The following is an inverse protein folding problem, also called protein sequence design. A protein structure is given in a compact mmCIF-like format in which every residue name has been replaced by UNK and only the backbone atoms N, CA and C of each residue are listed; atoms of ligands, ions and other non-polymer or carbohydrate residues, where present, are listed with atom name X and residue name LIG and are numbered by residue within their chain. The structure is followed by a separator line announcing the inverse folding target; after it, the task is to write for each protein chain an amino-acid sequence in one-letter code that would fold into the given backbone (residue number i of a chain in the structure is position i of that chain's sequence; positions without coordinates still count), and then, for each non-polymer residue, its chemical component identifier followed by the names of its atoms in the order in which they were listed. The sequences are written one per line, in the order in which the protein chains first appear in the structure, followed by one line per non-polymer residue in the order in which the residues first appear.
data_IF_307089423097
#
_entry.id   IF_307089423097
#
_cell.length_a   1.000
_cell.length_b   1.000
_cell.length_c   1.000
_cell.angle_alpha   90.00
_cell.angle_beta   90.00
_cell.angle_gamma   90.00
#
_symmetry.space_group_name_H-M   'P 1'
#
loop_
_entity.id
_entity.type
_entity.pdbx_description
1 polymer ?
#
# COMPACT_ATOMS: atom_id res chain seq x y z
N UNK A 1 -26.00 -53.93 26.97
CA UNK A 1 -25.83 -52.56 27.85
C UNK A 1 -23.95 -52.71 27.66
N UNK A 2 -23.72 -52.00 26.27
CA UNK A 2 -22.32 -51.60 26.10
C UNK A 2 -22.43 -50.79 24.60
N UNK A 3 -23.09 -49.78 24.78
CA UNK A 3 -22.89 -48.70 23.37
C UNK A 3 -22.97 -47.81 23.54
N UNK A 4 -21.33 -47.05 23.90
CA UNK A 4 -21.62 -45.43 24.23
C UNK A 4 -19.92 -44.67 24.41
N UNK A 5 -19.32 -45.30 23.86
CA UNK A 5 -17.54 -44.91 24.43
C UNK A 5 -17.00 -44.62 23.02
N UNK A 6 -17.59 -44.48 21.88
CA UNK A 6 -16.42 -44.09 20.80
C UNK A 6 -17.27 -42.98 19.82
N UNK A 7 -17.92 -41.86 20.30
CA UNK A 7 -18.49 -40.79 19.53
C UNK A 7 -17.71 -39.23 20.20
N UNK A 8 -16.71 -39.16 20.73
CA UNK A 8 -16.36 -37.76 21.34
C UNK A 8 -14.41 -37.17 20.35
N UNK A 9 -14.32 -38.55 19.56
CA UNK A 9 -12.97 -38.24 18.84
C UNK A 9 -13.44 -37.46 17.71
N UNK A 10 -14.09 -37.09 16.91
CA UNK A 10 -14.68 -36.93 15.49
C UNK A 10 -14.75 -36.14 15.39
N UNK A 11 -15.30 -35.24 16.27
CA UNK A 11 -16.08 -33.47 15.88
C UNK A 11 -14.91 -32.71 17.02
N UNK A 12 -13.67 -32.99 16.79
CA UNK A 12 -12.45 -31.75 16.61
C UNK A 12 -11.84 -31.26 15.04
N UNK A 13 -12.45 -30.61 14.53
CA UNK A 13 -11.55 -29.55 13.69
C UNK A 13 -12.39 -28.25 13.40
N UNK A 14 -13.72 -28.30 14.11
CA UNK A 14 -14.04 -26.77 13.85
C UNK A 14 -13.89 -25.88 15.00
N UNK A 15 -13.62 -26.47 15.75
CA UNK A 15 -13.81 -25.43 17.62
C UNK A 15 -12.41 -25.03 17.50
N UNK A 16 -11.43 -25.44 16.88
CA UNK A 16 -9.75 -24.75 17.29
C UNK A 16 -9.02 -23.81 16.25
N UNK A 17 -10.07 -23.35 15.53
CA UNK A 17 -10.02 -21.97 14.48
C UNK A 17 -10.81 -20.87 14.71
N UNK A 18 -11.63 -20.75 16.27
CA UNK A 18 -12.19 -19.66 17.18
C UNK A 18 -11.78 -19.06 17.79
N UNK A 19 -10.37 -20.02 18.66
CA UNK A 19 -9.82 -19.46 19.74
C UNK A 19 -8.64 -18.47 19.37
N UNK A 20 -8.20 -18.64 18.05
CA UNK A 20 -6.71 -17.61 18.18
C UNK A 20 -6.86 -16.17 17.52
N UNK A 21 -8.49 -15.81 17.75
CA UNK A 21 -8.73 -14.15 17.31
C UNK A 21 -8.87 -13.28 18.49
N UNK A 22 -8.64 -13.86 19.89
CA UNK A 22 -8.13 -12.64 20.77
C UNK A 22 -7.54 -13.30 21.83
N UNK A 23 -6.01 -12.21 21.02
CA UNK A 23 -5.25 -12.28 22.08
C UNK A 23 -4.36 -10.80 20.72
N UNK A 24 -5.13 -9.53 21.15
CA UNK A 24 -4.34 -8.24 20.45
C UNK A 24 -4.46 -7.46 22.18
N UNK A 25 -3.17 -6.68 22.89
CA UNK A 25 -3.07 -5.99 23.48
C UNK A 25 -3.44 -5.96 24.73
N UNK A 26 -3.13 -6.63 25.76
CA UNK A 26 -2.31 -6.08 27.10
C UNK A 26 -1.09 -5.57 26.86
N UNK A 27 -0.96 -4.21 26.31
CA UNK A 27 0.25 -3.23 26.39
C UNK A 27 0.09 -3.12 27.64
N UNK A 28 1.46 -3.67 28.48
CA UNK A 28 1.74 -3.23 29.15
C UNK A 28 1.77 -1.94 29.57
N UNK A 29 1.19 -0.83 29.99
CA UNK A 29 1.33 0.33 30.35
C UNK A 29 1.95 0.47 31.89
N UNK A 30 3.52 0.90 31.94
CA UNK A 30 4.33 1.25 32.83
C UNK A 30 3.65 2.45 33.23
N UNK A 31 2.36 2.86 33.76
CA UNK A 31 2.45 3.99 34.19
C UNK A 31 3.84 4.77 35.09
N UNK A 32 4.45 5.53 34.57
CA UNK A 32 5.31 5.83 35.27
C UNK A 32 4.54 6.33 36.64
N UNK A 33 4.55 6.24 37.96
CA UNK A 33 4.48 7.13 38.89
C UNK A 33 5.46 7.91 38.92
N UNK A 34 4.53 9.27 38.70
CA UNK A 34 5.24 10.70 39.00
C UNK A 34 6.13 10.12 40.64
N UNK A 35 6.64 9.95 40.73
CA UNK A 35 8.10 9.98 41.93
C UNK A 35 7.87 11.74 41.86
N UNK A 36 6.67 11.89 42.82
CA UNK A 36 6.62 13.95 43.96
C UNK A 36 7.89 13.53 44.36
N UNK A 37 9.28 14.53 44.20
CA UNK A 37 10.36 15.04 44.53
C UNK A 37 9.65 15.85 45.30
N UNK A 38 9.73 15.78 46.78
CA UNK A 38 9.11 16.73 47.74
C UNK A 38 9.25 18.25 46.81
N UNK A 39 7.90 18.66 46.79
CA UNK A 39 7.75 20.04 46.46
C UNK A 39 7.87 20.63 48.40
N UNK A 40 9.55 21.12 48.42
CA UNK A 40 9.83 21.73 49.67
C UNK A 40 10.80 22.30 49.91
N UNK A 41 11.12 23.30 50.02
CA UNK A 41 12.72 24.75 50.06
C UNK A 41 13.12 24.93 49.23
N UNK A 42 12.31 25.96 48.24
CA UNK A 42 12.98 27.29 47.93
C UNK A 42 13.79 27.91 48.82
N UNK A 43 14.95 27.16 49.22
CA UNK A 43 16.18 27.77 49.87
C UNK A 43 17.16 27.83 48.59
N UNK A 44 17.22 29.19 48.93
CA UNK A 44 18.01 29.56 47.73
C UNK A 44 19.75 29.53 48.52
N UNK A 45 20.32 28.38 47.45
CA UNK A 45 21.69 27.42 47.65
C UNK A 45 22.31 28.92 47.50
N UNK A 46 23.69 28.55 48.13
CA UNK A 46 24.53 29.27 48.09
C UNK A 46 25.31 29.80 46.84
N UNK A 47 25.08 30.74 46.34
CA UNK A 47 25.72 31.10 44.66
C UNK A 47 26.61 31.27 44.44
N UNK A 48 27.22 29.79 44.66
CA UNK A 48 28.80 29.10 44.85
C UNK A 48 29.25 28.76 43.63
N UNK A 49 30.71 29.70 43.05
CA UNK A 49 31.13 29.33 41.69
C UNK A 49 31.63 28.26 41.75
N UNK A 50 31.80 26.83 42.65
CA UNK A 50 31.72 25.46 42.69
C UNK A 50 30.60 24.80 42.22
N UNK A 51 29.39 25.62 42.93
CA UNK A 51 27.71 24.53 42.23
C UNK A 51 27.69 25.15 40.87
N UNK A 52 28.05 26.10 40.04
CA UNK A 52 28.33 26.57 39.08
C UNK A 52 28.87 25.74 37.95
N UNK A 53 30.27 25.64 38.76
CA UNK A 53 31.47 24.55 37.29
C UNK A 53 30.66 23.22 37.74
N UNK A 54 30.04 22.95 38.95
CA UNK A 54 29.57 21.29 38.73
C UNK A 54 28.31 21.14 37.84
N UNK A 55 27.36 22.27 37.95
CA UNK A 55 26.01 22.19 37.06
C UNK A 55 26.76 22.38 35.31
N UNK A 56 27.86 23.08 35.00
CA UNK A 56 27.87 23.10 33.65
C UNK A 56 28.80 21.62 33.01
N UNK A 57 29.25 21.26 34.09
CA UNK A 57 30.37 20.29 33.29
C UNK A 57 29.20 18.58 33.87
N UNK A 58 28.24 18.81 34.32
CA UNK A 58 27.13 17.54 34.48
C UNK A 58 26.20 17.85 33.11
N UNK A 59 26.08 19.20 32.88
CA UNK A 59 25.40 19.49 31.40
C UNK A 59 26.31 18.53 30.32
N UNK A 60 27.22 19.48 30.50
CA UNK A 60 28.56 19.10 29.66
C UNK A 60 28.38 17.62 29.35
N UNK A 61 28.18 16.58 30.17
CA UNK A 61 28.93 15.44 30.47
C UNK A 61 27.42 14.97 29.87
N UNK A 62 26.24 14.78 30.01
CA UNK A 62 24.96 14.58 29.44
C UNK A 62 24.98 15.10 28.10
N UNK A 63 25.59 16.04 27.45
CA UNK A 63 24.87 16.66 25.96
C UNK A 63 26.27 15.67 25.52
N UNK A 64 27.62 15.25 26.11
CA UNK A 64 28.98 14.74 25.55
C UNK A 64 28.26 13.27 25.39
N UNK A 65 27.06 12.50 26.44
CA UNK A 65 26.73 10.84 26.15
C UNK A 65 25.92 11.18 25.22
N UNK A 66 24.66 12.32 24.79
CA UNK A 66 23.84 12.02 23.81
C UNK A 66 24.80 12.52 22.29
N UNK A 67 26.00 13.28 22.16
CA UNK A 67 26.53 13.28 21.18
C UNK A 67 27.14 12.15 20.64
N UNK A 68 27.40 11.69 21.63
CA UNK A 68 28.13 9.74 21.18
C UNK A 68 26.98 8.89 20.73
N UNK A 69 26.13 9.01 21.23
CA UNK A 69 24.70 7.70 20.67
C UNK A 69 24.10 8.17 19.20
N UNK A 70 25.01 8.86 18.43
CA UNK A 70 24.91 8.86 17.06
C UNK A 70 23.24 9.28 16.21
N UNK A 71 22.58 9.62 17.17
CA UNK A 71 21.07 10.09 16.64
C UNK A 71 20.65 9.40 15.42
N UNK A 72 21.12 8.33 15.29
CA UNK A 72 20.91 6.98 13.71
C UNK A 72 21.19 7.69 12.76
N UNK A 73 21.87 8.30 12.63
CA UNK A 73 22.04 9.29 11.46
C UNK A 73 22.90 8.31 10.34
N UNK A 74 23.54 7.34 10.64
CA UNK A 74 24.67 6.37 9.62
C UNK A 74 23.24 5.75 8.91
N UNK A 75 22.16 5.21 9.69
CA UNK A 75 21.34 3.78 9.26
C UNK A 75 20.91 5.05 8.44
N UNK A 76 20.26 6.37 9.10
CA UNK A 76 19.38 7.00 7.79
C UNK A 76 20.02 7.05 6.28
N UNK A 77 21.37 7.59 6.40
CA UNK A 77 22.05 7.91 5.33
C UNK A 77 22.61 7.00 4.17
N UNK A 78 22.50 5.95 4.95
CA UNK A 78 22.59 4.21 4.14
C UNK A 78 21.28 4.46 3.50
N UNK A 79 20.26 4.11 3.87
CA UNK A 79 18.54 3.90 3.27
C UNK A 79 18.12 4.99 2.42
N UNK A 80 18.55 6.17 2.10
CA UNK A 80 18.11 7.41 1.69
C UNK A 80 18.10 7.74 0.52
N UNK A 81 19.55 6.97 -0.20
CA UNK A 81 19.84 6.99 -1.37
C UNK A 81 18.57 5.88 -2.57
N UNK A 82 18.85 5.11 -1.73
CA UNK A 82 17.77 4.09 -2.17
C UNK A 82 16.30 4.58 -2.42
N UNK A 83 15.71 5.29 -1.35
CA UNK A 83 14.35 5.88 -1.33
C UNK A 83 14.24 6.93 -2.54
N UNK A 84 15.35 8.00 -2.51
CA UNK A 84 15.22 8.96 -3.49
C UNK A 84 16.11 8.10 -5.07
N UNK A 85 16.01 6.90 -4.99
CA UNK A 85 16.46 6.56 -5.91
C UNK A 85 14.87 5.47 -6.67
N UNK A 86 14.22 5.29 -6.25
CA UNK A 86 13.44 4.48 -6.21
C UNK A 86 11.86 5.87 -6.37
N UNK A 87 11.96 7.34 -6.00
CA UNK A 87 10.90 8.32 -6.12
C UNK A 87 11.65 8.75 -7.94
N UNK A 88 12.78 8.59 -7.62
CA UNK A 88 13.23 9.21 -8.96
C UNK A 88 12.93 8.67 -10.13
N UNK A 89 12.38 7.20 -9.98
CA UNK A 89 11.98 6.16 -11.43
C UNK A 89 10.56 6.51 -12.03
N UNK A 90 10.14 6.83 -10.51
CA UNK A 90 8.95 6.68 -10.43
C UNK A 90 8.27 8.35 -11.19
N UNK A 91 8.80 9.46 -10.72
CA UNK A 91 8.91 10.93 -11.05
C UNK A 91 8.79 10.31 -12.56
N UNK A 92 10.14 9.87 -13.28
CA UNK A 92 10.95 10.28 -14.69
C UNK A 92 9.83 9.49 -15.41
N UNK A 93 9.30 8.16 -15.09
CA UNK A 93 7.79 7.66 -15.67
C UNK A 93 6.19 8.34 -15.77
N UNK A 94 5.94 9.12 -14.80
CA UNK A 94 5.44 10.14 -14.81
C UNK A 94 5.04 11.14 -15.43
N UNK A 95 6.27 11.61 -15.37
CA UNK A 95 6.50 13.24 -16.40
C UNK A 95 7.33 13.25 -17.86
N UNK A 96 7.62 11.61 -17.61
CA UNK A 96 7.74 11.24 -19.16
C UNK A 96 6.54 11.68 -20.29
N UNK A 97 6.74 11.95 -21.65
CA UNK A 97 5.88 12.71 -22.05
C UNK A 97 5.17 11.32 -23.29
N UNK A 98 6.10 10.25 -23.44
CA UNK A 98 5.74 9.37 -24.65
C UNK A 98 5.08 8.21 -23.93
N UNK A 99 4.80 7.60 -22.67
CA UNK A 99 3.97 6.84 -22.25
C UNK A 99 2.64 6.86 -21.76
N UNK A 100 1.74 5.73 -22.80
CA UNK A 100 0.47 5.79 -21.68
C UNK A 100 0.82 4.67 -20.77
N UNK A 101 1.01 4.87 -19.71
CA UNK A 101 1.33 4.69 -18.14
C UNK A 101 0.10 3.34 -18.03
N UNK A 102 0.07 2.21 -17.98
CA UNK A 102 -0.93 1.43 -18.00
C UNK A 102 -1.30 1.49 -16.36
N UNK A 103 -2.51 1.19 -16.06
CA UNK A 103 -3.39 1.37 -14.95
C UNK A 103 -2.76 0.43 -13.78
N UNK A 104 -2.85 -0.77 -14.15
CA UNK A 104 -2.23 -1.14 -13.30
C UNK A 104 -0.60 -1.35 -12.99
N UNK A 105 0.68 -0.29 -13.33
CA UNK A 105 1.60 0.21 -13.56
C UNK A 105 1.48 1.21 -12.09
N UNK A 106 0.57 1.84 -12.45
CA UNK A 106 0.05 3.23 -11.78
C UNK A 106 -0.21 2.63 -10.08
N UNK A 107 -0.96 1.52 -10.03
CA UNK A 107 -1.39 1.33 -8.29
C UNK A 107 -0.18 0.65 -8.47
N UNK A 108 0.83 -0.11 -8.89
CA UNK A 108 2.00 -0.72 -8.36
C UNK A 108 2.98 0.35 -7.60
N UNK A 109 3.07 2.13 -8.28
CA UNK A 109 3.77 2.82 -7.99
C UNK A 109 3.35 3.72 -6.33
N UNK A 110 1.43 3.40 -6.14
CA UNK A 110 1.17 4.10 -5.47
C UNK A 110 1.49 3.42 -4.50
N UNK A 111 1.54 1.91 -4.49
CA UNK A 111 1.98 0.91 -3.42
C UNK A 111 3.26 1.16 -2.95
N UNK A 112 4.63 1.25 -3.81
CA UNK A 112 5.63 1.80 -3.61
C UNK A 112 5.86 2.90 -2.92
N UNK A 113 5.08 4.19 -3.04
CA UNK A 113 5.23 5.34 -2.86
C UNK A 113 4.63 5.15 -1.63
N UNK A 114 3.53 4.67 -1.39
CA UNK A 114 3.28 4.63 0.24
C UNK A 114 4.09 4.11 1.25
N UNK A 115 4.32 2.89 0.84
CA UNK A 115 5.81 2.11 1.56
C UNK A 115 6.74 3.06 2.20
N UNK A 116 7.52 4.17 0.60
CA UNK A 116 8.59 4.98 0.70
C UNK A 116 8.15 6.44 1.67
N UNK A 117 6.65 6.95 1.21
CA UNK A 117 6.12 7.55 2.78
C UNK A 117 6.02 7.21 4.29
N UNK A 118 5.55 6.04 4.46
CA UNK A 118 5.71 5.81 5.70
C UNK A 118 7.11 5.65 6.29
N UNK A 119 8.03 5.26 5.84
CA UNK A 119 9.57 5.41 6.22
C UNK A 119 9.86 6.90 6.33
N UNK A 120 9.91 7.32 5.52
CA UNK A 120 10.28 8.98 5.20
C UNK A 120 9.45 9.49 6.81
N UNK A 121 8.25 9.42 6.72
CA UNK A 121 7.55 10.11 7.98
C UNK A 121 8.13 9.13 9.70
N UNK A 122 8.46 8.35 9.74
CA UNK A 122 9.16 7.47 10.70
C UNK A 122 10.89 8.79 10.59
N UNK A 123 11.32 8.30 9.42
CA UNK A 123 12.58 9.87 10.03
C UNK A 123 12.36 10.94 10.50
N UNK A 124 11.55 11.42 9.56
CA UNK A 124 11.11 13.11 9.92
C UNK A 124 10.65 13.37 11.77
N UNK A 125 10.28 12.29 12.02
CA UNK A 125 9.32 12.35 13.41
C UNK A 125 10.74 12.10 14.37
N UNK A 126 11.50 10.94 13.88
CA UNK A 126 13.12 10.90 14.63
C UNK A 126 13.77 11.99 14.48
N UNK A 127 14.03 12.80 13.56
CA UNK A 127 14.60 13.74 12.99
C UNK A 127 14.49 14.98 13.85
N UNK A 128 13.01 15.57 13.72
CA UNK A 128 12.41 16.50 14.69
C UNK A 128 13.08 16.27 15.70
N UNK A 129 12.83 14.91 16.53
CA UNK A 129 12.92 14.96 17.82
C UNK A 129 14.65 15.33 18.23
N UNK A 130 15.35 14.87 17.41
CA UNK A 130 17.13 14.58 17.62
C UNK A 130 17.05 16.24 17.80
N UNK A 131 16.63 17.33 16.39
CA UNK A 131 17.09 18.68 15.98
C UNK A 131 16.50 19.13 17.20
N UNK A 132 15.11 19.37 17.73
CA UNK A 132 14.65 19.91 18.88
C UNK A 132 15.18 19.43 20.01
N UNK A 133 15.91 18.52 20.76
CA UNK A 133 16.77 18.37 21.48
C UNK A 133 18.23 18.91 21.37
N UNK A 134 18.79 19.13 20.23
CA UNK A 134 20.29 19.32 19.94
C UNK A 134 19.84 21.29 20.26
N UNK A 135 18.64 21.33 19.70
CA UNK A 135 18.70 23.18 20.01
C UNK A 135 18.30 23.09 21.23
N UNK A 136 17.77 22.68 22.30
CA UNK A 136 17.86 22.80 23.31
C UNK A 136 19.90 22.69 23.93
N UNK A 137 19.95 21.44 23.99
CA UNK A 137 21.72 21.48 24.09
C UNK A 137 22.53 22.63 23.57
N UNK A 138 22.11 23.11 22.73
CA UNK A 138 22.82 24.22 22.13
C UNK A 138 22.50 26.02 22.65
N UNK A 139 21.74 25.45 22.91
CA UNK A 139 20.83 26.66 24.05
C UNK A 139 21.27 26.89 25.32
N UNK A 140 21.30 25.65 25.92
CA UNK A 140 21.86 25.61 27.45
C UNK A 140 23.76 25.87 27.33
N UNK A 141 24.64 25.42 25.79
CA UNK A 141 26.03 25.66 26.04
C UNK A 141 25.84 27.08 26.07
N UNK A 142 25.09 27.84 24.91
CA UNK A 142 25.17 29.40 25.23
C UNK A 142 25.04 30.28 25.86
N UNK A 143 23.92 29.55 26.69
CA UNK A 143 23.59 30.15 28.39
C UNK A 143 24.97 29.92 29.28
N UNK A 144 25.73 28.95 29.28
CA UNK A 144 26.77 28.62 30.39
C UNK A 144 27.91 29.59 29.74
N UNK A 145 27.98 29.78 28.16
CA UNK A 145 29.33 30.48 27.49
C UNK A 145 28.75 31.76 27.83
N UNK A 146 27.78 32.61 28.34
CA UNK A 146 27.32 33.83 28.79
C UNK A 146 27.40 34.33 30.06
N UNK A 147 27.67 33.11 30.79
CA UNK A 147 27.91 33.89 32.74
C UNK A 147 28.63 34.49 32.60
N UNK A 148 29.09 35.52 33.17
CA UNK A 148 30.01 36.51 33.55
C UNK A 148 31.21 36.25 34.40
N UNK A 149 30.18 34.90 35.22
CA UNK A 149 30.49 34.35 36.95
C UNK A 149 32.06 33.58 36.03
N UNK A 150 31.50 33.00 35.03
CA UNK A 150 32.89 32.03 34.73
C UNK A 150 33.36 32.69 33.47
N UNK A 151 33.22 34.08 33.50
CA UNK A 151 34.11 34.85 32.47
C UNK A 151 35.03 35.30 33.58
N UNK A 152 36.76 34.87 32.62
CA UNK A 152 38.55 35.31 33.92
C UNK A 152 38.29 37.13 33.29
N UNK A 153 37.33 38.03 34.06
CA UNK A 153 37.71 39.67 33.98
C UNK A 153 38.49 39.61 35.14
N UNK A 154 39.55 41.01 34.61
CA UNK A 154 41.01 41.15 35.17
C UNK A 154 40.42 41.81 36.22
N UNK A 155 39.25 41.69 37.30
CA UNK A 155 39.18 42.39 38.66
C UNK A 155 38.95 41.02 39.72
N UNK A 156 40.24 40.37 39.96
CA UNK A 156 39.86 38.63 40.63
C UNK A 156 39.76 39.16 41.89
N UNK A 157 38.49 38.05 42.35
CA UNK A 157 38.44 37.90 43.71
C UNK A 157 39.13 36.53 44.50
N UNK A 158 39.97 36.67 45.35
CA UNK A 158 40.77 35.58 45.63
C UNK A 158 40.55 33.73 45.43
N UNK A 159 38.93 34.09 45.12
CA UNK A 159 38.01 32.43 44.64
C UNK A 159 38.56 32.26 43.57
N UNK A 160 38.66 33.23 42.54
CA UNK A 160 38.61 32.78 41.29
C UNK A 160 40.27 32.70 40.54
N UNK A 161 41.38 33.05 41.35
CA UNK A 161 42.73 32.08 41.27
C UNK A 161 42.10 31.00 41.90
N UNK A 162 41.74 30.28 42.96
CA UNK A 162 41.62 28.81 43.12
C UNK A 162 41.37 27.69 41.98
N UNK A 163 40.27 28.59 40.92
CA UNK A 163 39.47 27.25 40.63
C UNK A 163 39.98 27.63 38.99
N UNK A 164 40.91 28.45 38.38
CA UNK A 164 41.61 28.66 37.31
C UNK A 164 41.69 27.91 36.40
N UNK A 165 42.01 26.94 36.59
CA UNK A 165 42.49 25.84 35.49
C UNK A 165 41.21 25.17 35.32
N UNK A 166 40.36 25.00 36.33
CA UNK A 166 38.72 24.38 36.37
C UNK A 166 38.08 25.38 35.29
N UNK A 167 38.53 26.14 35.57
CA UNK A 167 37.63 27.60 34.47
C UNK A 167 38.15 27.22 33.41
N UNK A 168 39.17 26.74 33.05
CA UNK A 168 40.07 26.90 31.84
C UNK A 168 39.61 25.75 31.48
N UNK A 169 39.82 24.65 31.69
CA UNK A 169 39.02 23.05 31.38
C UNK A 169 37.68 23.28 30.89
N UNK A 170 36.96 23.78 31.56
CA UNK A 170 35.61 23.84 31.51
C UNK A 170 35.19 24.96 30.05
N UNK A 171 36.00 25.94 29.71
CA UNK A 171 35.86 26.44 28.41
C UNK A 171 36.50 26.12 27.48
N UNK A 172 36.96 25.30 27.57
CA UNK A 172 37.77 24.14 26.44
C UNK A 172 36.89 23.28 26.33
N UNK A 173 36.24 22.23 27.48
CA UNK A 173 34.72 21.44 27.02
C UNK A 173 33.93 21.70 26.47
N UNK A 174 33.27 23.26 26.90
CA UNK A 174 32.41 23.97 26.47
C UNK A 174 32.47 24.30 24.96
N UNK A 175 33.45 24.74 24.34
CA UNK A 175 33.81 24.87 22.90
C UNK A 175 33.70 24.05 22.19
N UNK A 176 34.22 22.99 22.51
CA UNK A 176 34.51 21.43 22.03
C UNK A 176 33.00 20.90 21.88
N UNK A 177 32.19 20.66 22.92
CA UNK A 177 30.96 20.32 22.99
C UNK A 177 29.68 21.18 22.16
N UNK A 178 30.31 22.41 22.29
CA UNK A 178 29.20 23.65 21.48
C UNK A 178 29.72 23.11 19.98
N UNK A 179 31.07 23.05 19.40
CA UNK A 179 31.17 22.59 18.27
C UNK A 179 30.97 21.31 17.55
N UNK A 180 30.93 20.50 18.29
CA UNK A 180 30.17 19.04 17.76
C UNK A 180 28.83 18.97 18.12
N UNK A 181 28.22 19.57 19.00
CA UNK A 181 26.46 19.66 19.13
C UNK A 181 25.85 20.31 17.64
N UNK A 182 26.70 21.69 17.61
CA UNK A 182 26.28 22.74 15.98
C UNK A 182 26.32 21.84 14.71
N UNK A 183 27.66 21.00 15.11
CA UNK A 183 28.22 20.57 13.92
C UNK A 183 26.66 19.10 13.31
N UNK A 184 26.37 18.45 14.68
CA UNK A 184 25.44 17.57 14.68
C UNK A 184 23.92 17.76 14.35
N UNK A 185 23.91 19.26 14.82
CA UNK A 185 22.54 19.99 14.29
C UNK A 185 22.47 20.63 13.03
N UNK A 186 23.61 20.97 12.68
CA UNK A 186 23.28 21.21 11.22
C UNK A 186 23.07 19.62 10.12
N UNK A 187 24.16 18.59 10.83
CA UNK A 187 23.80 17.70 10.15
C UNK A 187 22.73 17.26 10.06
N UNK A 188 21.66 16.73 11.31
CA UNK A 188 20.10 16.68 10.92
C UNK A 188 19.70 17.36 10.96
N UNK A 189 19.74 19.00 10.64
CA UNK A 189 18.84 19.92 10.16
C UNK A 189 18.81 19.41 8.61
N UNK A 190 19.71 19.65 8.05
CA UNK A 190 19.75 19.07 6.89
C UNK A 190 19.53 17.80 6.54
N UNK A 191 19.33 16.86 6.65
CA UNK A 191 19.12 15.79 6.37
C UNK A 191 17.29 15.86 7.06
N UNK A 192 16.74 16.39 7.67
CA UNK A 192 15.24 16.46 7.90
C UNK A 192 15.25 17.17 7.14
N UNK A 193 15.80 18.19 6.44
CA UNK A 193 15.28 19.07 5.17
C UNK A 193 14.71 17.80 3.58
N UNK A 194 16.32 17.49 3.79
CA UNK A 194 16.20 16.34 2.91
C UNK A 194 14.92 15.39 2.35
N UNK A 195 14.87 14.98 3.80
CA UNK A 195 13.88 13.48 3.68
C UNK A 195 12.32 14.58 3.93
N UNK A 196 12.25 15.84 4.01
CA UNK A 196 10.59 16.31 4.35
C UNK A 196 10.55 16.68 2.74
N UNK A 197 11.89 16.91 2.15
CA UNK A 197 11.15 17.37 0.94
C UNK A 197 10.83 16.07 -0.13
N UNK A 198 11.46 15.32 0.38
CA UNK A 198 11.42 13.82 -0.74
C UNK A 198 10.14 13.38 -0.01
N UNK A 199 9.42 13.50 1.23
CA UNK A 199 8.23 13.53 1.51
C UNK A 199 6.94 14.20 0.50
N UNK A 200 7.45 15.23 0.83
CA UNK A 200 6.44 16.36 -0.12
C UNK A 200 6.16 15.77 -1.47
N UNK A 201 7.38 15.39 -2.65
CA UNK A 201 7.83 14.95 -3.38
C UNK A 201 6.47 13.51 -3.57
N UNK A 202 6.98 12.55 -2.83
CA UNK A 202 5.95 11.96 -3.04
C UNK A 202 4.45 11.85 -2.67
N UNK A 203 4.12 12.98 -2.05
CA UNK A 203 2.68 13.18 -1.82
C UNK A 203 2.32 14.23 -3.24
N UNK A 204 2.83 14.69 -3.72
CA UNK A 204 2.77 15.17 -5.10
C UNK A 204 2.91 14.55 -6.32
N UNK A 205 3.38 13.00 -6.28
CA UNK A 205 3.24 12.33 -7.04
C UNK A 205 2.17 11.16 -7.23
N UNK A 206 1.85 10.92 -5.15
CA UNK A 206 0.39 10.30 -5.56
C UNK A 206 -0.96 11.00 -5.44
N UNK A 207 -1.04 12.32 -5.46
CA UNK A 207 -2.11 12.79 -6.04
C UNK A 207 -1.86 12.94 -7.62
N UNK A 208 -0.67 13.08 -8.37
CA UNK A 208 -0.91 13.07 -9.87
C UNK A 208 -1.20 11.46 -10.07
N UNK A 209 -1.36 10.76 -9.39
CA UNK A 209 -1.01 9.08 -9.70
C UNK A 209 -2.69 8.93 -9.65
N UNK A 210 -3.23 9.34 -8.18
CA UNK A 210 -4.42 9.41 -8.04
C UNK A 210 -5.59 10.04 -8.94
N UNK A 211 -5.17 11.16 -9.73
CA UNK A 211 -5.91 12.18 -10.67
C UNK A 211 -5.87 11.57 -12.05
N UNK A 212 -4.90 10.86 -12.08
CA UNK A 212 -4.71 10.24 -13.48
C UNK A 212 -5.04 8.53 -13.86
N UNK A 213 -5.33 8.12 -12.20
CA UNK A 213 -6.51 7.20 -12.40
C UNK A 213 -8.03 7.58 -12.37
N UNK A 214 -8.43 8.46 -11.62
CA UNK A 214 -9.25 9.00 -11.88
C UNK A 214 -9.90 9.73 -13.10
N UNK A 215 -8.82 9.67 -14.05
CA UNK A 215 -9.11 10.92 -15.28
C UNK A 215 -8.96 9.20 -16.10
N UNK A 216 -8.48 8.37 -16.20
CA UNK A 216 -7.98 6.99 -17.03
C UNK A 216 -9.25 6.09 -16.51
N UNK A 217 -9.95 6.08 -15.66
CA UNK A 217 -11.03 5.64 -15.52
C UNK A 217 -12.13 6.10 -16.15
N UNK A 218 -12.28 7.59 -16.69
CA UNK A 218 -13.10 7.80 -17.34
C UNK A 218 -12.81 7.67 -18.86
N UNK A 219 -11.76 8.04 -19.01
CA UNK A 219 -10.90 7.84 -20.59
C UNK A 219 -10.85 6.58 -21.14
N UNK A 220 -10.95 5.64 -20.18
CA UNK A 220 -10.80 3.97 -20.65
C UNK A 220 -11.66 3.69 -21.37
N UNK A 221 -12.78 4.47 -21.93
CA UNK A 221 -13.54 4.79 -23.07
C UNK A 221 -13.57 5.41 -24.13
N UNK A 222 -12.23 6.03 -23.96
CA UNK A 222 -11.76 6.91 -25.40
C UNK A 222 -10.77 6.14 -25.82
N UNK A 223 -10.32 6.56 -27.30
CA UNK A 223 -9.16 6.24 -27.51
C UNK A 223 -7.47 6.15 -27.03
N UNK A 224 -7.59 5.39 -25.93
CA UNK A 224 -6.04 5.26 -25.46
C UNK A 224 -4.89 4.55 -26.16
N UNK A 225 -4.93 4.37 -27.63
CA UNK A 225 -4.17 3.95 -28.39
C UNK A 225 -4.25 4.38 -29.74
N UNK A 226 -3.49 4.45 -30.40
CA UNK A 226 -3.75 4.28 -31.73
C UNK A 226 -4.08 3.06 -32.24
N UNK A 227 -4.76 2.95 -33.90
CA UNK A 227 -4.99 1.41 -34.06
C UNK A 227 -3.80 0.61 -34.47
N UNK A 228 -3.71 -1.11 -34.16
CA UNK A 228 -2.58 -1.51 -34.89
C UNK A 228 -2.15 -0.92 -36.25
N UNK A 229 -3.03 -1.07 -36.93
CA UNK A 229 -2.71 -0.64 -38.60
C UNK A 229 -2.22 1.13 -38.48
N UNK A 230 -2.17 1.75 -37.62
CA UNK A 230 -2.21 3.03 -37.53
C UNK A 230 -0.41 3.32 -37.17
N UNK A 231 0.32 2.11 -37.19
CA UNK A 231 1.78 1.94 -36.79
C UNK A 231 2.33 2.79 -37.95
N UNK A 232 3.40 3.55 -37.59
CA UNK A 232 4.18 4.42 -38.95
C UNK A 232 5.52 3.35 -38.88
N UNK A 233 5.44 3.38 -40.23
CA UNK A 233 6.65 2.51 -41.09
C UNK A 233 7.85 2.28 -40.05
N UNK A 234 8.03 0.92 -39.48
CA UNK A 234 8.65 0.30 -38.65
C UNK A 234 10.27 0.86 -39.38
N UNK A 235 10.84 1.68 -39.03
CA UNK A 235 12.02 2.22 -39.69
C UNK A 235 13.72 2.11 -38.55
N UNK A 236 13.10 1.03 -37.84
CA UNK A 236 13.51 0.57 -36.20
C UNK A 236 13.41 -0.82 -36.35
N UNK A 237 14.63 -1.60 -36.87
CA UNK A 237 15.30 -3.36 -36.05
C UNK A 237 14.78 -2.83 -34.46
N UNK A 238 13.49 -2.99 -33.73
CA UNK A 238 13.04 -2.76 -32.71
C UNK A 238 13.42 -4.08 -32.09
N UNK A 239 14.46 -4.40 -31.71
CA UNK A 239 15.24 -5.59 -31.46
C UNK A 239 13.88 -6.17 -29.99
N UNK A 240 12.83 -6.72 -30.05
CA UNK A 240 11.89 -7.07 -29.22
C UNK A 240 12.12 -7.83 -28.28
N UNK A 241 13.83 -8.52 -28.03
CA UNK A 241 14.30 -9.07 -26.78
C UNK A 241 14.92 -7.26 -26.29
N UNK A 242 15.16 -6.34 -26.69
CA UNK A 242 15.64 -5.28 -26.37
C UNK A 242 14.14 -4.72 -25.50
N UNK A 243 12.76 -4.39 -25.98
CA UNK A 243 11.73 -4.31 -25.30
C UNK A 243 11.08 -5.15 -24.20
N UNK A 244 11.27 -6.78 -24.53
CA UNK A 244 11.21 -7.35 -23.51
C UNK A 244 12.15 -7.11 -22.58
N UNK A 245 12.75 -7.25 -22.46
CA UNK A 245 13.95 -6.81 -21.21
C UNK A 245 13.49 -5.49 -20.25
N UNK A 246 13.54 -4.64 -21.22
CA UNK A 246 13.03 -3.38 -20.78
C UNK A 246 12.33 -3.16 -20.25
N UNK A 247 11.22 -4.00 -20.22
CA UNK A 247 9.59 -4.43 -19.97
C UNK A 247 10.05 -5.17 -18.60
N UNK A 248 10.26 -6.20 -18.28
CA UNK A 248 11.06 -7.00 -17.50
C UNK A 248 11.93 -6.33 -16.22
N UNK A 249 12.50 -5.01 -16.58
CA UNK A 249 14.06 -4.83 -15.97
C UNK A 249 12.78 -3.80 -14.26
N UNK A 250 12.09 -3.28 -14.77
CA UNK A 250 11.39 -2.72 -13.42
C UNK A 250 10.65 -3.56 -12.86
N UNK A 251 10.13 -4.82 -13.26
CA UNK A 251 9.06 -5.10 -12.38
C UNK A 251 10.17 -6.14 -11.87
N UNK A 252 11.16 -6.54 -12.23
CA UNK A 252 11.80 -7.31 -11.25
C UNK A 252 12.37 -6.82 -10.23
N UNK A 253 12.47 -5.22 -9.61
CA UNK A 253 13.06 -4.85 -8.47
C UNK A 253 11.58 -4.66 -7.60
N UNK A 254 10.31 -4.00 -8.28
CA UNK A 254 8.96 -3.65 -7.92
C UNK A 254 8.73 -5.81 -6.78
N UNK A 255 9.26 -6.82 -8.05
CA UNK A 255 9.12 -8.12 -6.95
C UNK A 255 9.93 -8.02 -5.88
N UNK A 256 11.03 -7.91 -6.03
CA UNK A 256 12.38 -8.14 -5.00
C UNK A 256 11.90 -7.62 -3.80
N UNK A 257 11.16 -6.22 -3.73
CA UNK A 257 10.76 -5.40 -2.60
C UNK A 257 9.77 -6.28 -2.12
N UNK A 258 8.72 -6.18 -2.95
CA UNK A 258 7.56 -6.58 -2.82
C UNK A 258 7.76 -8.40 -1.58
N UNK A 259 8.52 -9.38 -2.24
CA UNK A 259 8.88 -10.67 -1.83
C UNK A 259 9.52 -10.29 -0.36
N UNK A 260 10.44 -9.33 -0.38
CA UNK A 260 11.12 -9.37 0.95
C UNK A 260 10.45 -8.23 1.95
N UNK A 261 9.30 -7.23 2.28
CA UNK A 261 8.73 -6.38 2.66
C UNK A 261 7.47 -7.40 2.90
N UNK A 262 6.95 -8.26 2.39
CA UNK A 262 5.79 -9.20 3.19
C UNK A 262 6.13 -11.12 3.18
N UNK A 263 7.22 -11.05 4.11
CA UNK A 263 7.75 -12.94 4.39
C UNK A 263 6.80 -12.84 5.58
N UNK A 264 6.16 -11.66 6.64
CA UNK A 264 5.25 -11.91 7.67
C UNK A 264 4.18 -12.40 7.46
N UNK A 265 3.52 -11.54 6.81
CA UNK A 265 2.47 -12.28 5.91
C UNK A 265 2.43 -13.99 5.21
N UNK A 266 3.35 -14.25 4.45
CA UNK A 266 3.33 -15.33 4.07
C UNK A 266 3.48 -16.93 5.31
N UNK A 267 4.06 -16.05 6.30
CA UNK A 267 4.13 -17.03 7.52
C UNK A 267 2.76 -18.08 7.80
N UNK A 268 1.90 -17.09 7.95
CA UNK A 268 0.33 -17.36 8.20
C UNK A 268 -0.09 -19.01 7.08
N UNK A 269 0.07 -18.08 5.33
CA UNK A 269 -0.28 -18.82 4.25
C UNK A 269 0.44 -20.53 4.73
N UNK A 270 1.73 -20.36 4.92
CA UNK A 270 2.49 -21.48 5.10
C UNK A 270 2.03 -22.71 6.00
N UNK A 271 1.71 -21.38 7.23
CA UNK A 271 1.23 -22.43 7.99
C UNK A 271 -0.42 -23.26 8.12
N UNK A 272 -1.04 -22.99 7.44
CA UNK A 272 -2.25 -22.70 7.12
C UNK A 272 -1.86 -24.01 5.10
N UNK A 273 -1.26 -23.96 4.92
CA UNK A 273 -0.64 -25.00 3.63
C UNK A 273 -0.15 -26.42 4.10
N UNK A 274 0.58 -25.86 5.43
CA UNK A 274 0.82 -27.26 6.43
C UNK A 274 -0.08 -28.20 7.12
N UNK A 275 -1.38 -27.21 7.95
CA UNK A 275 -2.25 -27.72 8.63
C UNK A 275 -2.97 -28.51 7.32
N UNK A 276 -3.59 -27.98 6.30
CA UNK A 276 -4.14 -28.71 5.27
C UNK A 276 -3.36 -29.80 4.61
N UNK A 277 -2.18 -29.81 4.47
CA UNK A 277 -1.41 -30.87 4.32
C UNK A 277 -1.38 -32.40 5.03
N UNK A 278 -1.03 -31.94 5.88
CA UNK A 278 -1.11 -32.93 7.46
C UNK A 278 -2.78 -33.36 7.94
N UNK A 279 -3.89 -32.78 7.80
CA UNK A 279 -4.75 -33.13 8.16
C UNK A 279 -5.30 -34.02 6.82
N UNK A 280 -5.58 -33.43 5.31
CA UNK A 280 -5.60 -34.76 4.22
C UNK A 280 -4.67 -36.17 4.11
N UNK A 281 -3.38 -35.45 4.60
CA UNK A 281 -2.37 -36.65 4.34
C UNK A 281 -2.71 -37.86 5.64
N UNK A 282 -3.06 -37.21 6.92
CA UNK A 282 -3.42 -38.34 7.70
C UNK A 282 -4.78 -38.66 7.31
N UNK A 283 -5.63 -37.85 7.08
CA UNK A 283 -6.93 -38.78 6.58
C UNK A 283 -6.80 -39.71 5.74
N UNK A 284 -5.64 -39.78 4.49
CA UNK A 284 -5.74 -40.47 3.28
C UNK A 284 -4.97 -41.85 4.37
N UNK A 285 -4.01 -41.61 4.79
CA UNK A 285 -3.31 -43.08 5.92
C UNK A 285 -4.16 -43.51 6.56
N UNK A 286 -5.26 -43.19 7.33
CA UNK A 286 -5.89 -43.63 8.13
C UNK A 286 -7.22 -44.25 7.46
N UNK A 287 -7.64 -43.61 6.18
CA UNK A 287 -8.58 -44.78 5.29
C UNK A 287 -7.62 -45.81 4.61
N UNK A 288 -6.54 -45.62 4.25
CA UNK A 288 -6.33 -47.45 3.71
C UNK A 288 -5.36 -48.19 4.68
N UNK A 289 -5.60 -48.09 5.98
CA UNK A 289 -4.97 -48.88 7.29
C UNK A 289 -6.33 -49.95 7.66
N UNK A 290 -7.66 -49.51 7.26
CA UNK A 290 -9.03 -49.59 7.46
C UNK A 290 -9.17 -51.21 6.56
N UNK A 291 -9.09 -52.12 7.17
CA UNK A 291 -9.96 -53.43 6.05
C UNK A 291 -10.89 -53.22 5.87
N UNK A 292 -10.83 -53.36 4.37
CA UNK A 292 -11.72 -52.91 3.11
C UNK A 292 -13.38 -53.02 3.51
N UNK A 293 -14.12 -51.86 4.40
CA UNK A 293 -15.42 -52.33 4.47
C UNK A 293 -16.40 -52.12 2.84
N UNK A 294 -17.33 -52.71 2.94
CA UNK A 294 -17.81 -53.41 1.37
C UNK A 294 -18.67 -51.49 1.23
N UNK A 295 -18.60 -51.10 1.92
CA UNK A 295 -19.62 -49.55 1.47
C UNK A 295 -18.10 -47.95 1.25
N UNK A 296 -17.02 -48.40 1.74
CA UNK A 296 -15.69 -47.61 1.63
C UNK A 296 -15.31 -47.86 -0.12
N UNK A 297 -15.46 -48.93 -0.27
CA UNK A 297 -15.08 -49.64 -1.80
C UNK A 297 -16.04 -48.97 -2.98
N UNK A 298 -17.35 -48.94 -2.51
CA UNK A 298 -18.11 -48.08 -3.06
C UNK A 298 -18.06 -46.53 -3.93
N UNK A 299 -17.38 -45.94 -3.06
CA UNK A 299 -16.40 -44.46 -2.63
C UNK A 299 -15.22 -44.81 -3.62
N UNK A 300 -15.06 -45.08 -5.17
CA UNK A 300 -13.99 -45.04 -6.01
C UNK A 300 -12.93 -43.38 -5.99
N UNK A 301 -12.25 -43.77 -5.10
CA UNK A 301 -11.25 -42.85 -4.26
C UNK A 301 -10.28 -42.37 -5.68
N UNK A 302 -10.38 -42.21 -7.11
CA UNK A 302 -9.81 -41.72 -8.18
C UNK A 302 -9.06 -40.41 -8.30
N UNK A 303 -9.62 -39.90 -7.14
CA UNK A 303 -9.53 -38.50 -7.15
C UNK A 303 -8.23 -37.99 -5.87
N UNK A 304 -7.92 -38.51 -5.18
CA UNK A 304 -7.26 -38.53 -3.65
C UNK A 304 -6.08 -39.56 -4.04
N UNK A 305 -4.91 -38.92 -3.92
CA UNK A 305 -3.62 -39.25 -4.04
C UNK A 305 -2.88 -39.27 -2.50
N UNK A 306 -2.07 -40.59 -2.07
CA UNK A 306 -1.05 -40.50 -0.47
C UNK A 306 -0.36 -39.88 -0.61
N UNK A 307 0.14 -38.56 -1.34
CA UNK A 307 0.40 -37.55 -1.03
C UNK A 307 -0.19 -36.44 -1.93
N UNK A 308 -0.99 -35.07 -1.12
CA UNK A 308 -1.66 -34.20 -1.82
C UNK A 308 -1.01 -32.77 -1.94
N UNK A 309 0.89 -32.87 -2.15
CA UNK A 309 1.23 -31.75 -2.41
C UNK A 309 0.42 -30.88 -3.48
N UNK A 310 -0.05 -31.68 -4.45
CA UNK A 310 -0.33 -30.86 -5.79
C UNK A 310 -1.94 -30.26 -5.60
N UNK A 311 -2.58 -30.78 -4.55
CA UNK A 311 -3.66 -30.07 -4.05
C UNK A 311 -3.56 -29.17 -3.23
N UNK A 312 -2.46 -29.52 -1.88
CA UNK A 312 -2.03 -28.58 -0.88
C UNK A 312 -1.56 -27.01 -1.28
N UNK A 313 -0.54 -27.32 -2.53
CA UNK A 313 -0.32 -26.36 -3.43
C UNK A 313 -1.56 -25.46 -4.20
N UNK A 314 -2.78 -26.04 -4.91
CA UNK A 314 -3.32 -25.57 -5.71
C UNK A 314 -4.67 -24.56 -4.40
N UNK A 315 -4.76 -25.08 -3.29
CA UNK A 315 -5.34 -23.95 -2.22
C UNK A 315 -4.45 -23.02 -1.48
N UNK A 316 -3.12 -23.05 -1.46
CA UNK A 316 -2.76 -22.24 -0.78
C UNK A 316 -2.03 -21.05 -2.10
N UNK A 317 -1.74 -21.68 -3.39
CA UNK A 317 -1.73 -20.40 -3.94
C UNK A 317 -3.09 -19.95 -4.59
N UNK A 318 -4.37 -20.69 -4.31
CA UNK A 318 -5.61 -19.71 -4.70
C UNK A 318 -5.40 -18.99 -3.16
N UNK A 319 -5.35 -18.81 -2.32
CA UNK A 319 -5.76 -17.92 -0.63
C UNK A 319 -4.38 -16.99 -0.82
N UNK A 320 -3.78 -17.29 -1.53
CA UNK A 320 -2.20 -15.84 -1.49
C UNK A 320 -2.86 -14.85 -1.76
N UNK A 321 -3.82 -14.28 -2.74
CA UNK A 321 -4.46 -13.14 -3.10
C UNK A 321 -4.90 -12.34 -1.46
N UNK A 322 -5.85 -13.07 -1.09
CA UNK A 322 -6.61 -12.46 0.30
C UNK A 322 -5.59 -12.70 1.73
N UNK A 323 -4.67 -13.12 1.19
CA UNK A 323 -3.62 -12.75 2.72
C UNK A 323 -2.84 -11.52 1.73
N UNK A 324 -2.26 -11.12 1.59
CA UNK A 324 -2.04 -9.76 0.60
C UNK A 324 -2.56 -9.25 -0.39
N UNK A 325 -3.31 -8.42 0.15
CA UNK A 325 -4.69 -7.54 -0.88
C UNK A 325 -3.66 -6.41 -1.47
N UNK A 326 -2.50 -5.89 -0.89
CA UNK A 326 -2.07 -4.76 -1.63
C UNK A 326 -0.81 -5.08 -2.26
N UNK A 327 -0.96 -6.76 -3.28
CA UNK A 327 0.54 -6.67 -4.09
C UNK A 327 -0.13 -6.09 -5.11
N UNK A 328 1.38 -6.05 -6.06
CA UNK A 328 1.99 -5.77 -7.12
C UNK A 328 1.01 -6.37 -8.18
N UNK A 329 0.41 -6.10 -9.33
CA UNK A 329 -0.55 -6.53 -9.62
C UNK A 329 0.49 -7.65 -10.64
N UNK A 330 2.01 -7.55 -10.92
CA UNK A 330 3.21 -8.60 -11.68
C UNK A 330 3.04 -9.26 -10.86
N UNK A 331 2.97 -9.58 -9.37
CA UNK A 331 3.18 -10.58 -8.55
C UNK A 331 2.05 -11.74 -8.76
N UNK A 332 0.36 -10.52 -8.75
CA UNK A 332 -0.60 -11.49 -9.36
C UNK A 332 -0.76 -12.14 -10.33
N UNK A 333 -0.16 -11.93 -11.07
CA UNK A 333 0.07 -12.69 -12.53
C UNK A 333 1.16 -13.49 -11.98
N UNK A 334 2.26 -13.35 -11.57
CA UNK A 334 3.30 -14.58 -11.40
C UNK A 334 2.58 -15.53 -10.69
N UNK A 335 1.73 -15.25 -9.22
CA UNK A 335 1.41 -16.59 -8.46
C UNK A 335 -0.24 -17.00 -9.24
N UNK A 336 -0.97 -16.56 -10.12
CA UNK A 336 -2.07 -17.01 -11.07
C UNK A 336 -1.56 -17.78 -12.35
N UNK A 337 0.09 -17.57 -12.73
CA UNK A 337 0.59 -18.60 -14.08
C UNK A 337 1.22 -19.48 -13.34
N UNK A 338 1.79 -19.49 -11.71
CA UNK A 338 2.07 -20.81 -11.40
C UNK A 338 0.97 -21.79 -11.00
N UNK A 339 -0.36 -20.70 -10.03
CA UNK A 339 -1.35 -21.85 -10.04
C UNK A 339 -2.10 -22.52 -11.40
N UNK A 340 -2.23 -21.63 -12.50
CA UNK A 340 -2.43 -22.79 -13.55
C UNK A 340 -1.57 -23.71 -14.15
N UNK A 341 -0.18 -23.57 -14.18
CA UNK A 341 0.36 -24.65 -14.10
C UNK A 341 0.69 -25.62 -13.25
N UNK A 342 0.36 -25.35 -11.84
CA UNK A 342 0.32 -26.71 -10.73
C UNK A 342 -1.36 -27.16 -11.05
N UNK A 343 -2.55 -26.59 -11.93
CA UNK A 343 -3.65 -27.57 -12.03
C UNK A 343 -4.03 -28.14 -13.27
N UNK A 344 -2.68 -27.65 -14.15
CA UNK A 344 -2.28 -28.26 -15.36
C UNK A 344 -1.87 -29.55 -15.21
N UNK A 345 -0.92 -29.98 -14.29
CA UNK A 345 0.16 -30.66 -13.85
C UNK A 345 -0.69 -31.86 -12.87
N UNK A 346 -2.12 -31.43 -12.09
CA UNK A 346 -2.78 -31.67 -11.30
C UNK A 346 -3.61 -32.80 -12.47
N UNK A 347 -4.78 -32.29 -13.28
CA UNK A 347 -5.28 -32.61 -14.43
C UNK A 347 -4.80 -32.97 -15.32
N UNK A 348 -3.58 -33.33 -15.88
CA UNK A 348 -2.71 -34.26 -16.54
C UNK A 348 -2.65 -35.68 -16.12
N UNK A 349 -2.77 -35.90 -14.90
CA UNK A 349 -2.58 -37.40 -14.19
C UNK A 349 -4.58 -37.64 -14.13
N UNK A 350 -5.14 -37.22 -13.44
CA UNK A 350 -6.41 -37.42 -13.38
C UNK A 350 -7.72 -37.40 -14.43
N UNK A 351 -7.68 -36.29 -14.98
CA UNK A 351 -8.75 -36.17 -16.50
C UNK A 351 -8.38 -36.93 -17.96
N UNK A 352 -9.34 -37.62 -18.32
CA UNK A 352 -9.60 -38.19 -19.74
C UNK A 352 -8.76 -37.01 -20.84
N UNK A 353 -8.08 -37.70 -21.54
CA UNK A 353 -7.27 -36.71 -22.53
C UNK A 353 -8.20 -35.38 -23.63
N UNK A 354 -8.93 -35.82 -24.08
CA UNK A 354 -10.23 -34.68 -24.60
C UNK A 354 -10.54 -33.57 -23.42
N UNK A 355 -11.30 -33.53 -22.19
CA UNK A 355 -10.84 -32.78 -21.24
C UNK A 355 -9.68 -32.23 -21.20
N UNK A 356 -8.99 -32.79 -21.49
CA UNK A 356 -7.52 -31.75 -20.60
C UNK A 356 -7.05 -31.03 -21.93
N UNK A 357 -7.42 -31.48 -23.10
CA UNK A 357 -6.83 -30.44 -24.23
C UNK A 357 -7.99 -28.87 -24.28
N UNK A 358 -9.09 -29.70 -24.02
CA UNK A 358 -10.32 -28.37 -23.52
C UNK A 358 -10.08 -27.47 -22.25
N UNK A 359 -9.17 -27.98 -21.43
CA UNK A 359 -8.52 -27.16 -20.21
C UNK A 359 -7.41 -26.30 -20.55
N UNK A 360 -6.64 -27.02 -21.49
CA UNK A 360 -4.83 -26.11 -22.19
C UNK A 360 -5.73 -25.70 -23.28
N UNK A 361 -6.90 -25.63 -23.95
CA UNK A 361 -7.97 -24.35 -24.76
C UNK A 361 -8.26 -23.34 -23.54
N UNK A 362 -8.89 -23.56 -22.35
CA UNK A 362 -9.23 -22.69 -21.61
C UNK A 362 -7.80 -21.59 -21.52
N UNK A 363 -6.81 -22.77 -20.90
CA UNK A 363 -5.84 -21.54 -20.29
C UNK A 363 -4.88 -20.97 -21.42
N UNK A 364 -4.98 -21.13 -22.82
CA UNK A 364 -4.43 -20.47 -23.53
C UNK A 364 -5.41 -19.09 -23.97
N UNK A 365 -6.32 -18.88 -23.69
CA UNK A 365 -7.71 -17.92 -23.41
C UNK A 365 -7.07 -17.37 -22.64
N UNK A 366 -6.96 -17.86 -21.98
CA UNK A 366 -6.99 -16.88 -20.16
C UNK A 366 -5.78 -16.35 -20.38
N UNK A 367 -4.38 -16.79 -20.97
CA UNK A 367 -3.48 -16.39 -20.72
C UNK A 367 -3.26 -14.97 -22.17
N UNK A 368 -3.92 -15.31 -23.14
CA UNK A 368 -3.98 -14.20 -24.18
C UNK A 368 -4.98 -13.12 -24.09
N UNK A 369 -6.10 -13.39 -23.07
CA UNK A 369 -7.03 -12.39 -22.56
C UNK A 369 -6.19 -11.28 -21.49
N UNK A 370 -5.49 -12.41 -20.89
CA UNK A 370 -4.61 -11.49 -19.13
C UNK A 370 -3.48 -11.04 -19.98
N UNK A 371 -2.47 -11.16 -20.59
CA UNK A 371 -1.48 -10.52 -21.62
C UNK A 371 -1.46 -9.68 -22.43
N UNK A 372 -2.46 -9.87 -23.51
CA UNK A 372 -2.35 -8.93 -24.49
C UNK A 372 -3.84 -7.61 -24.35
N UNK A 373 -4.43 -7.93 -23.42
CA UNK A 373 -5.51 -6.94 -23.36
C UNK A 373 -6.25 -7.21 -24.47
N UNK A 374 -6.07 -8.38 -25.46
CA UNK A 374 -6.26 -8.41 -27.07
C UNK A 374 -8.07 -8.76 -26.58
N UNK A 375 -8.47 -8.78 -26.42
CA UNK A 375 -9.94 -9.59 -26.21
C UNK A 375 -10.75 -8.32 -25.37
N UNK A 376 -11.20 -7.51 -25.62
CA UNK A 376 -12.23 -6.05 -25.57
C UNK A 376 -13.47 -6.90 -25.07
N UNK A 377 -13.48 -6.83 -23.56
CA UNK A 377 -14.98 -8.08 -23.41
C UNK A 377 -16.56 -7.19 -24.13
N UNK A 378 -17.05 -7.61 -25.29
CA UNK A 378 -18.45 -7.06 -25.43
C UNK A 378 -19.53 -7.08 -24.51
N UNK A 379 -19.37 -7.71 -23.41
CA UNK A 379 -20.43 -7.17 -22.79
C UNK A 379 -20.78 -6.77 -21.30
N UNK A 380 -19.55 -6.02 -20.54
CA UNK A 380 -19.04 -5.92 -19.82
C UNK A 380 -20.11 -4.62 -18.81
N UNK A 381 -21.06 -3.76 -19.79
CA UNK A 381 -21.23 -2.47 -19.21
C UNK A 381 -23.40 -2.25 -19.11
N UNK A 382 -24.04 -3.51 -18.65
CA UNK A 382 -25.25 -3.20 -18.72
C UNK A 382 -25.88 -2.49 -17.32
N UNK A 383 -24.73 -2.30 -16.25
CA UNK A 383 -24.94 -1.39 -15.36
C UNK A 383 -25.15 0.41 -15.77
N UNK A 384 -23.96 0.62 -16.34
CA UNK A 384 -23.58 1.85 -17.12
C UNK A 384 -24.83 2.36 -18.49
N UNK A 385 -25.03 1.67 -18.86
CA UNK A 385 -25.84 1.42 -20.05
C UNK A 385 -27.04 2.19 -19.38
N UNK A 386 -27.61 1.22 -18.24
CA UNK A 386 -28.82 2.07 -17.80
C UNK A 386 -28.70 3.75 -16.59
N UNK A 387 -27.61 3.80 -16.68
CA UNK A 387 -27.52 4.78 -16.95
C UNK A 387 -27.50 5.98 -17.84
N UNK A 388 -26.84 5.99 -18.89
CA UNK A 388 -27.17 6.76 -19.86
C UNK A 388 -28.80 6.87 -20.20
N UNK A 389 -29.60 5.59 -20.41
CA UNK A 389 -30.80 5.06 -20.96
C UNK A 389 -30.89 6.26 -19.84
N UNK A 390 -31.55 5.97 -18.68
CA UNK A 390 -32.30 6.98 -17.64
C UNK A 390 -32.03 8.36 -17.71
N UNK A 391 -31.03 8.96 -18.25
CA UNK A 391 -30.43 10.27 -18.90
C UNK A 391 -31.11 10.69 -20.20
N UNK A 392 -31.27 9.58 -20.99
CA UNK A 392 -31.69 9.98 -21.84
C UNK A 392 -33.14 9.82 -21.96
N UNK A 393 -33.83 9.00 -20.93
CA UNK A 393 -35.24 9.21 -21.04
C UNK A 393 -35.66 10.37 -20.44
N UNK A 394 -34.85 10.56 -19.27
CA UNK A 394 -35.26 12.12 -18.40
C UNK A 394 -35.46 13.16 -19.48
N UNK A 395 -34.52 13.28 -19.88
CA UNK A 395 -34.40 14.41 -21.38
C UNK A 395 -35.46 14.32 -22.44
N UNK A 396 -35.72 12.84 -23.05
CA UNK A 396 -35.89 13.05 -24.28
C UNK A 396 -37.91 12.35 -24.01
N UNK A 397 -38.22 11.92 -23.11
CA UNK A 397 -39.66 11.55 -22.70
C UNK A 397 -40.06 13.14 -22.42
N UNK A 398 -40.11 14.28 -22.14
CA UNK A 398 -40.22 15.48 -21.64
C UNK A 398 -40.40 16.13 -23.24
N UNK A 399 -39.15 16.13 -24.15
CA UNK A 399 -39.10 16.57 -25.51
C UNK A 399 -39.98 16.07 -26.00
N UNK A 400 -40.60 14.30 -26.28
CA UNK A 400 -41.21 13.78 -27.01
C UNK A 400 -42.71 14.59 -26.53
N UNK A 401 -42.58 14.59 -25.42
CA UNK A 401 -44.35 15.37 -24.67
C UNK A 401 -44.52 16.30 -25.45
N UNK A 402 -43.67 17.36 -25.33
CA UNK A 402 -43.59 18.58 -25.51
C UNK A 402 -43.88 18.77 -27.67
N UNK A 403 -43.14 17.79 -28.53
CA UNK A 403 -43.78 17.79 -29.80
C UNK A 403 -45.13 16.79 -30.07
N UNK A 404 -45.40 16.16 -29.22
CA UNK A 404 -46.65 15.49 -29.35
C UNK A 404 -47.66 16.07 -29.18
N UNK A 405 -47.54 17.06 -28.03
CA UNK A 405 -48.95 17.77 -27.84
C UNK A 405 -49.60 18.35 -29.07
N UNK A 406 -49.00 18.74 -29.97
CA UNK A 406 -49.76 19.65 -31.02
C UNK A 406 -50.61 18.77 -32.23
N UNK A 407 -49.85 17.81 -32.43
CA UNK A 407 -50.83 17.00 -32.93
C UNK A 407 -51.94 15.92 -32.63
N UNK A 408 -51.16 15.71 -30.80
CA UNK A 408 -52.70 15.10 -30.17
C UNK A 408 -54.10 15.89 -30.22
N UNK A 409 -53.33 17.13 -30.02
CA UNK A 409 -54.53 18.63 -29.55
C UNK A 409 -55.27 18.59 -30.79
N UNK A 410 -54.44 18.63 -31.81
CA UNK A 410 -55.04 18.87 -32.74
C UNK A 410 -56.43 17.55 -33.29
N UNK A 411 -55.45 16.54 -33.90
CA UNK A 411 -56.41 14.94 -33.31
C UNK A 411 -57.77 15.06 -32.28
N UNK A 412 -57.87 15.42 -31.12
CA UNK A 412 -58.55 16.08 -30.45
C UNK A 412 -59.78 16.99 -30.79
N UNK A 413 -59.14 17.61 -31.47
CA UNK A 413 -60.35 18.97 -32.32
C UNK A 413 -61.27 18.24 -33.14
N UNK A 414 -60.09 17.49 -34.18
CA UNK A 414 -60.61 16.96 -34.99
C UNK A 414 -62.15 16.14 -34.82
N UNK A 415 -61.72 15.15 -33.85
CA UNK A 415 -62.58 14.11 -33.16
C UNK A 415 -63.69 14.80 -32.67
N UNK A 416 -63.71 15.91 -32.12
CA UNK A 416 -64.77 16.78 -31.52
C UNK A 416 -65.65 17.20 -32.46
N UNK A 417 -65.19 17.89 -33.67
CA UNK A 417 -65.64 18.21 -34.53
C UNK A 417 -66.28 17.86 -35.60
N UNK A 418 -65.65 16.07 -35.85
CA UNK A 418 -66.41 14.84 -36.31
C UNK A 418 -67.84 14.62 -35.58
N UNK A 419 -68.21 14.96 -34.49
CA UNK A 419 -69.63 14.56 -33.81
C UNK A 419 -70.79 15.86 -34.16
N UNK A 420 -70.37 16.94 -34.81
CA UNK A 420 -71.24 18.18 -35.77
C UNK A 420 -71.59 17.59 -37.31
N UNK A 421 -70.55 17.02 -37.60
CA UNK A 421 -71.14 16.14 -39.06
C UNK A 421 -69.73 16.77 -39.86
N UNK A 422 -69.50 16.05 -41.46
CA UNK A 422 -68.80 16.04 -42.10
C UNK A 422 -68.49 17.59 -42.66
N UNK A 423 -69.53 18.19 -42.60
CA UNK A 423 -69.04 19.98 -43.08
C UNK A 423 -68.57 20.53 -42.71
N UNK A 424 -68.97 20.60 -40.68
CA UNK A 424 -67.84 21.25 -39.85
C UNK A 424 -66.37 20.70 -39.53
N UNK A 425 -65.81 19.71 -40.20
CA UNK A 425 -64.56 19.01 -40.34
C UNK A 425 -63.82 19.23 -41.55
N UNK A 426 -64.74 19.77 -42.68
CA UNK A 426 -64.22 20.27 -43.63
C UNK A 426 -63.96 21.77 -43.38
N UNK A 427 -64.56 22.68 -42.74
CA UNK A 427 -65.19 23.73 -42.54
C UNK A 427 -63.46 24.34 -40.82
N UNK A 428 -63.04 23.37 -40.69
CA UNK A 428 -61.98 23.22 -39.38
C UNK A 428 -60.29 23.12 -40.28
N UNK A 429 -60.54 22.39 -41.52
CA UNK A 429 -59.21 21.98 -42.27
C UNK A 429 -59.12 23.07 -43.39
N UNK A 430 -60.21 24.29 -43.47
CA UNK A 430 -60.30 25.25 -44.42
C UNK A 430 -59.39 26.43 -43.38
N UNK A 431 -60.07 26.21 -41.92
CA UNK A 431 -59.68 27.60 -41.37
C UNK A 431 -58.34 27.37 -40.89
N UNK A 432 -58.01 26.08 -40.52
CA UNK A 432 -56.50 25.40 -40.31
C UNK A 432 -55.30 25.76 -41.25
N UNK A 433 -55.90 26.00 -42.29
CA UNK A 433 -54.57 26.57 -43.55
C UNK A 433 -54.80 28.19 -43.68
N UNK A 434 -55.37 28.66 -42.84
CA UNK A 434 -55.32 30.20 -42.99
C UNK A 434 -54.79 30.83 -41.87
N UNK A 435 -54.48 29.95 -40.68
CA UNK A 435 -53.43 30.45 -40.27
C UNK A 435 -51.79 30.49 -41.12
#
# INVERSE_FOLDING_TARGET
MTDQRFSLLSRFPTLLFLLFFVVIDASFAQENMPVKTASDSSQTLPDTLLFRIEQAQNAITQINSHNKTGYNLQQIRLQLPEVVANVAEVKEDITGTSRVIEIKTLLSYQSILKGEQTQLANWRKILSANNDELRQMANQIIHFSGDTILSATKNDTTQKNLYHEQLTDLRFKLQSTGKTTTASLDSVGSLLAKVSTLYFEINDLQAGITERLKTSGQSAFSRESPYLWSAPPVTTTTNLSKLFRTSYQGQNRILAYFFNSTWDNRLLLILFGAAFFVWVFRGFKLVNKVPINPTLAALNFKYISSMPVLATLIVVLSLTPLFEPNSPPAYVELIQLILLIVLSLFFRKRINKSQFKFWLLIVAIYILHKRVDMLVNPFVRWAELRGSWKIIVYVGIPAMCANVIVPVASAIIIKMVANYGTDAVAGLGIAMRIE
#
